data_IF_394838560589
#
_entry.id   IF_394838560589
#
_cell.length_a   1.000
_cell.length_b   1.000
_cell.length_c   1.000
_cell.angle_alpha   90.00
_cell.angle_beta   90.00
_cell.angle_gamma   90.00
#
_symmetry.space_group_name_H-M   'P 1'
#
loop_
_entity.id
_entity.type
_entity.pdbx_description
1 polymer ?
#
# COMPACT_ATOMS: atom_id res chain seq x y z
N UNK A 1 -15.07 -12.60 -29.06
CA UNK A 1 -15.58 -11.64 -27.98
C UNK A 1 -14.31 -10.88 -27.75
N UNK A 2 -14.11 -9.71 -28.04
CA UNK A 2 -13.15 -8.95 -27.73
C UNK A 2 -12.87 -8.38 -26.45
N UNK A 3 -11.56 -8.43 -26.01
CA UNK A 3 -10.89 -8.24 -24.89
C UNK A 3 -10.33 -7.11 -24.92
N UNK A 4 -10.18 -6.02 -23.76
CA UNK A 4 -9.82 -5.14 -22.85
C UNK A 4 -8.98 -5.22 -22.15
N UNK A 5 -7.50 -4.70 -21.49
CA UNK A 5 -7.23 -4.44 -20.14
C UNK A 5 -7.78 -3.35 -19.82
N UNK A 6 -8.28 -3.82 -18.37
CA UNK A 6 -8.49 -2.85 -17.83
C UNK A 6 -7.54 -2.92 -15.76
N UNK A 7 -7.45 -1.17 -15.63
CA UNK A 7 -6.51 -1.02 -14.52
C UNK A 7 -7.34 -0.17 -13.98
N UNK A 8 -6.85 -0.62 -12.41
CA UNK A 8 -7.93 -0.03 -11.02
C UNK A 8 -6.96 0.01 -9.92
N UNK A 9 -6.89 1.63 -10.08
CA UNK A 9 -6.37 1.81 -8.83
C UNK A 9 -7.10 2.63 -7.61
N UNK A 10 -6.48 2.39 -6.37
CA UNK A 10 -7.70 2.19 -4.96
C UNK A 10 -6.09 3.22 -4.31
N UNK A 11 -7.10 3.84 -3.41
CA UNK A 11 -5.81 4.52 -2.42
C UNK A 11 -6.89 5.73 -1.24
N UNK A 12 -6.12 5.59 -0.03
CA UNK A 12 -6.54 5.66 1.33
C UNK A 12 -7.79 6.27 2.03
N UNK A 13 -8.26 4.14 1.56
CA UNK A 13 -9.26 4.14 2.61
C UNK A 13 -9.12 3.71 3.63
N UNK A 14 -8.07 4.14 4.62
CA UNK A 14 -8.26 3.24 5.67
C UNK A 14 -7.85 4.58 6.93
N UNK A 15 -8.43 4.39 7.68
CA UNK A 15 -7.64 5.41 9.51
C UNK A 15 -6.49 4.53 9.84
N UNK A 16 -6.03 5.55 10.49
CA UNK A 16 -4.57 5.07 11.56
C UNK A 16 -5.26 3.57 12.57
N UNK A 17 -5.97 3.43 13.06
CA UNK A 17 -6.33 2.80 13.67
C UNK A 17 -7.53 1.28 12.94
N UNK A 18 -8.26 1.76 11.85
CA UNK A 18 -9.52 0.73 11.65
C UNK A 18 -9.38 0.95 10.18
N UNK A 19 -9.61 -0.09 9.43
CA UNK A 19 -9.60 -0.79 8.09
C UNK A 19 -8.31 -0.84 7.72
N UNK A 20 -8.47 -1.20 6.14
CA UNK A 20 -6.91 -1.35 5.59
C UNK A 20 -7.20 -1.28 4.07
N UNK A 21 -6.58 0.19 3.61
CA UNK A 21 -6.74 -0.30 1.80
C UNK A 21 -6.59 -1.46 0.73
N UNK A 22 -5.48 -2.59 1.56
CA UNK A 22 -5.48 -4.10 1.28
C UNK A 22 -6.34 -4.83 1.01
N UNK A 23 -7.42 -4.53 2.24
CA UNK A 23 -8.24 -5.39 2.55
C UNK A 23 -10.10 -5.14 1.47
N UNK A 24 -10.14 -3.88 1.37
CA UNK A 24 -11.04 -2.91 0.41
C UNK A 24 -10.67 -3.40 -0.98
N UNK A 25 -9.43 -3.42 -1.40
CA UNK A 25 -9.27 -3.46 -2.71
C UNK A 25 -9.35 -4.92 -2.91
N UNK A 26 -8.96 -6.12 -1.92
CA UNK A 26 -9.48 -7.69 -1.80
C UNK A 26 -10.83 -7.64 -2.07
N UNK A 27 -11.93 -6.93 -1.42
CA UNK A 27 -13.10 -6.88 -1.27
C UNK A 27 -13.75 -6.50 -2.82
N UNK A 28 -13.16 -5.47 -3.20
CA UNK A 28 -13.75 -4.80 -4.46
C UNK A 28 -13.49 -5.97 -5.68
N UNK A 29 -12.18 -6.21 -5.66
CA UNK A 29 -11.98 -7.03 -6.97
C UNK A 29 -12.97 -8.20 -6.70
N UNK A 30 -13.00 -8.73 -5.68
CA UNK A 30 -14.02 -10.16 -5.36
C UNK A 30 -15.33 -9.87 -5.95
N UNK A 31 -15.95 -8.26 -5.42
CA UNK A 31 -17.12 -8.28 -6.27
C UNK A 31 -17.13 -7.72 -7.44
N UNK A 32 -16.43 -7.69 -8.07
CA UNK A 32 -15.97 -7.32 -9.70
C UNK A 32 -16.08 -8.91 -10.47
N UNK A 33 -15.54 -9.65 -9.62
CA UNK A 33 -15.02 -10.83 -10.27
C UNK A 33 -16.87 -12.01 -10.41
N UNK A 34 -17.38 -11.70 -9.52
CA UNK A 34 -18.63 -12.24 -8.71
C UNK A 34 -20.18 -12.02 -9.94
N UNK A 35 -19.51 -10.83 -10.49
CA UNK A 35 -20.57 -10.09 -11.12
C UNK A 35 -20.20 -9.86 -12.87
N UNK A 36 -18.91 -10.04 -13.35
CA UNK A 36 -18.25 -9.82 -14.65
C UNK A 36 -17.61 -11.11 -14.82
N UNK A 37 -17.45 -11.19 -16.30
CA UNK A 37 -16.34 -11.97 -17.17
C UNK A 37 -14.51 -11.53 -16.87
N UNK A 38 -14.15 -10.98 -16.01
CA UNK A 38 -13.36 -10.25 -15.74
C UNK A 38 -12.46 -11.77 -15.27
N UNK A 39 -11.39 -11.83 -15.77
CA UNK A 39 -9.46 -12.27 -15.10
C UNK A 39 -8.93 -11.11 -14.69
N UNK A 40 -8.63 -11.67 -13.68
CA UNK A 40 -7.14 -10.97 -12.89
C UNK A 40 -5.69 -11.56 -13.38
N UNK A 41 -4.99 -10.61 -13.92
CA UNK A 41 -3.65 -10.72 -14.26
C UNK A 41 -3.06 -10.24 -13.33
N UNK A 42 -3.13 -9.03 -12.91
CA UNK A 42 -2.05 -9.09 -11.73
C UNK A 42 -2.89 -8.32 -10.45
N UNK A 43 -1.90 -8.14 -9.51
CA UNK A 43 -2.50 -7.33 -8.20
C UNK A 43 -0.92 -7.07 -7.91
N UNK A 44 -1.22 -5.43 -7.45
CA UNK A 44 0.01 -4.51 -7.09
C UNK A 44 -0.12 -3.85 -5.67
N UNK A 45 0.62 -3.59 -4.88
CA UNK A 45 1.05 -3.18 -3.85
C UNK A 45 2.35 -2.20 -3.90
N UNK A 46 1.40 -0.91 -4.25
CA UNK A 46 2.86 0.09 -4.54
C UNK A 46 3.26 1.21 -3.44
N UNK A 47 4.41 0.80 -2.89
CA UNK A 47 4.77 2.12 -1.59
C UNK A 47 5.00 3.41 -2.42
N UNK A 48 4.48 4.16 -1.75
CA UNK A 48 4.54 5.98 -1.83
C UNK A 48 5.88 6.24 -1.17
N UNK A 49 6.14 7.61 -1.26
CA UNK A 49 7.06 8.75 -0.80
C UNK A 49 6.89 8.06 0.76
N UNK A 50 8.10 7.51 1.54
CA UNK A 50 7.73 7.67 2.73
C UNK A 50 7.86 8.78 3.83
N UNK A 51 8.07 10.05 3.18
CA UNK A 51 8.01 11.13 4.35
C UNK A 51 6.94 12.02 3.86
N UNK A 52 5.66 11.34 3.14
CA UNK A 52 4.48 12.00 3.11
C UNK A 52 3.48 12.27 4.13
N UNK A 53 3.25 13.66 4.64
CA UNK A 53 2.38 14.37 5.36
C UNK A 53 1.29 13.59 5.97
N UNK A 54 0.55 13.25 4.72
CA UNK A 54 -0.82 12.48 5.31
C UNK A 54 -0.51 10.53 4.64
N UNK A 55 -0.07 9.89 5.62
CA UNK A 55 0.30 8.71 5.32
C UNK A 55 -0.46 7.68 6.81
N UNK A 56 -1.10 6.58 6.54
CA UNK A 56 -1.08 5.66 7.17
C UNK A 56 -0.03 4.67 7.69
N UNK A 57 0.17 3.56 7.71
CA UNK A 57 0.93 2.73 8.43
C UNK A 57 2.40 3.04 7.67
N UNK A 58 2.21 1.89 6.35
CA UNK A 58 3.31 1.58 5.43
C UNK A 58 2.94 2.39 3.58
N UNK A 59 2.31 3.38 3.99
CA UNK A 59 1.54 4.49 3.04
C UNK A 59 1.97 3.59 1.58
N UNK A 60 1.15 3.11 1.28
CA UNK A 60 0.82 2.01 0.29
C UNK A 60 -0.66 2.30 -0.61
N UNK A 61 -0.48 2.12 -2.00
CA UNK A 61 -1.91 2.52 -2.63
C UNK A 61 -1.73 0.74 -3.38
N UNK A 62 -3.05 0.69 -3.56
CA UNK A 62 -3.40 -1.41 -4.69
C UNK A 62 -3.78 -0.49 -5.96
N UNK A 63 -3.44 -1.49 -6.60
CA UNK A 63 -3.44 -1.47 -8.02
C UNK A 63 -3.73 -3.02 -8.69
N UNK A 64 -4.61 -3.55 -9.76
CA UNK A 64 -4.88 -4.68 -10.37
C UNK A 64 -4.64 -4.03 -12.09
N UNK A 65 -4.19 -5.41 -12.66
CA UNK A 65 -4.82 -5.53 -13.86
C UNK A 65 -5.86 -6.30 -14.04
N UNK A 66 -6.91 -6.45 -15.44
CA UNK A 66 -8.24 -7.15 -15.28
C UNK A 66 -8.14 -7.08 -16.79
N UNK A 67 -8.35 -8.56 -17.39
CA UNK A 67 -8.74 -8.53 -18.31
C UNK A 67 -10.26 -9.15 -18.63
N UNK A 68 -11.29 -8.25 -19.84
CA UNK A 68 -12.50 -8.26 -19.59
C UNK A 68 -12.84 -8.22 -21.15
N UNK A 69 -13.95 -8.37 -21.45
CA UNK A 69 -15.15 -8.18 -22.67
C UNK A 69 -15.19 -6.82 -22.64
N UNK A 70 -14.70 -6.12 -23.50
CA UNK A 70 -15.13 -4.72 -23.82
C UNK A 70 -16.15 -4.30 -23.77
N UNK A 71 -17.67 -4.98 -24.04
CA UNK A 71 -19.10 -4.90 -23.44
C UNK A 71 -19.34 -4.69 -22.22
N UNK A 72 -18.33 -5.34 -20.94
CA UNK A 72 -18.45 -5.25 -19.38
C UNK A 72 -18.32 -3.99 -19.20
N UNK A 73 -17.55 -2.79 -20.02
CA UNK A 73 -16.85 -1.69 -19.36
C UNK A 73 -17.62 -0.83 -18.60
N UNK A 74 -18.93 -0.42 -19.08
CA UNK A 74 -19.82 0.00 -18.57
C UNK A 74 -20.80 -0.95 -17.24
N UNK A 75 -21.02 -1.51 -17.27
CA UNK A 75 -21.56 -2.72 -16.03
C UNK A 75 -20.04 -2.32 -14.76
N UNK A 76 -18.83 -2.80 -15.51
CA UNK A 76 -17.34 -2.48 -14.54
C UNK A 76 -17.78 -1.34 -13.77
N UNK A 77 -17.92 -0.10 -14.42
CA UNK A 77 -17.71 1.27 -13.91
C UNK A 77 -19.41 1.41 -12.83
N UNK A 78 -20.65 0.43 -13.32
CA UNK A 78 -21.43 0.60 -12.40
C UNK A 78 -20.55 -0.13 -10.77
N UNK A 79 -20.78 -1.07 -11.14
CA UNK A 79 -19.75 -2.15 -9.73
C UNK A 79 -19.00 -1.35 -8.77
N UNK A 80 -18.44 -0.50 -9.40
CA UNK A 80 -17.45 0.02 -8.50
C UNK A 80 -18.05 1.52 -7.91
N UNK A 81 -18.93 2.12 -8.67
CA UNK A 81 -19.42 2.87 -8.04
C UNK A 81 -20.19 2.56 -6.84
N UNK A 82 -20.97 1.86 -7.07
CA UNK A 82 -21.86 1.01 -6.50
C UNK A 82 -21.31 0.58 -4.76
N UNK A 83 -20.01 -0.20 -5.10
CA UNK A 83 -19.58 -0.97 -4.19
C UNK A 83 -18.76 0.48 -3.48
N UNK A 84 -17.84 1.67 -4.30
CA UNK A 84 -17.61 3.15 -3.31
C UNK A 84 -18.09 3.49 -2.92
N UNK A 85 -19.81 3.61 -3.27
CA UNK A 85 -20.75 4.30 -2.20
C UNK A 85 -21.18 3.96 -0.62
N UNK A 86 -20.85 2.35 -1.04
CA UNK A 86 -20.95 1.12 0.16
C UNK A 86 -19.78 1.23 0.91
N UNK A 87 -18.68 2.04 0.47
CA UNK A 87 -17.10 1.68 1.23
C UNK A 87 -17.22 3.00 2.02
N UNK A 88 -17.41 4.34 1.06
CA UNK A 88 -17.66 5.50 1.84
C UNK A 88 -18.66 5.88 3.12
N UNK A 89 -19.96 5.59 2.99
CA UNK A 89 -20.75 5.01 4.37
C UNK A 89 -20.12 4.17 5.46
N UNK A 90 -19.07 3.48 5.36
CA UNK A 90 -18.45 3.01 6.48
C UNK A 90 -16.88 3.59 6.85
N UNK A 91 -16.67 4.29 5.95
CA UNK A 91 -15.42 5.15 6.31
C UNK A 91 -15.89 6.11 7.05
N UNK A 92 -17.12 6.70 6.76
CA UNK A 92 -17.77 8.39 7.49
C UNK A 92 -18.23 7.89 8.93
N UNK A 93 -17.97 6.62 9.41
CA UNK A 93 -18.64 6.25 10.83
C UNK A 93 -16.92 6.31 11.70
N UNK A 94 -15.28 6.18 11.20
CA UNK A 94 -14.65 6.11 11.36
C UNK A 94 -14.71 7.00 11.85
N UNK A 95 -13.11 6.79 13.74
CA UNK A 95 -13.22 8.42 14.50
C UNK A 95 -12.50 9.69 13.62
N UNK A 96 -13.10 10.44 14.01
CA UNK A 96 -12.14 11.52 13.30
C UNK A 96 -10.68 11.63 14.43
N UNK A 97 -9.93 12.18 12.91
CA UNK A 97 -8.80 12.32 12.84
C UNK A 97 -8.15 13.62 12.33
N UNK A 98 -6.76 13.91 12.52
CA UNK A 98 -6.16 14.78 12.14
C UNK A 98 -6.15 15.05 10.62
N UNK A 99 -6.11 13.91 9.31
CA UNK A 99 -5.88 13.49 8.18
C UNK A 99 -7.23 12.23 8.70
N UNK A 100 -8.60 12.91 7.92
CA UNK A 100 -9.43 11.44 7.69
C UNK A 100 -9.00 11.24 6.34
N UNK A 101 -9.57 10.02 5.96
CA UNK A 101 -9.24 9.46 5.16
C UNK A 101 -10.32 9.88 3.88
N UNK A 102 -9.44 9.83 2.79
CA UNK A 102 -9.82 10.76 1.08
C UNK A 102 -9.78 9.33 0.38
N UNK A 103 -10.55 8.84 -0.17
CA UNK A 103 -10.74 7.53 -0.97
C UNK A 103 -10.43 7.80 -2.11
N UNK A 104 -9.79 7.40 -2.97
CA UNK A 104 -10.09 7.47 -4.28
C UNK A 104 -9.88 6.32 -5.17
N UNK A 105 -10.96 5.66 -5.90
CA UNK A 105 -11.00 4.59 -6.92
C UNK A 105 -10.69 5.25 -8.71
N UNK A 106 -10.07 4.37 -8.93
CA UNK A 106 -9.50 4.89 -10.25
C UNK A 106 -9.50 3.76 -11.20
N UNK A 107 -10.46 4.15 -12.37
CA UNK A 107 -10.52 2.72 -13.10
C UNK A 107 -9.96 3.80 -14.79
N UNK A 108 -8.64 3.04 -15.66
CA UNK A 108 -8.09 3.25 -16.37
C UNK A 108 -8.40 1.95 -17.61
N UNK A 109 -8.57 2.64 -19.08
CA UNK A 109 -8.64 1.11 -20.20
C UNK A 109 -6.87 1.45 -20.75
N UNK A 110 -6.62 2.50 -20.62
CA UNK A 110 -5.26 2.71 -21.06
C UNK A 110 -4.46 3.04 -20.21
N UNK A 111 -3.37 2.66 -20.53
CA UNK A 111 -1.70 2.72 -19.69
C UNK A 111 -1.56 4.19 -19.30
N UNK A 112 -1.17 4.66 -18.16
CA UNK A 112 -0.80 6.00 -17.48
C UNK A 112 0.56 5.56 -17.59
N UNK A 113 1.29 7.20 -18.28
CA UNK A 113 2.28 7.88 -18.29
C UNK A 113 3.33 7.21 -16.17
N UNK A 114 4.41 6.42 -16.60
CA UNK A 114 4.75 5.83 -15.76
C UNK A 114 5.58 7.19 -15.00
N UNK A 115 6.18 8.13 -15.34
CA UNK A 115 6.35 9.30 -14.75
C UNK A 115 5.49 9.45 -13.37
N UNK A 116 4.20 9.36 -13.10
CA UNK A 116 3.36 9.76 -12.38
C UNK A 116 3.84 8.37 -11.07
N UNK A 117 4.12 7.65 -11.06
CA UNK A 117 5.02 6.76 -10.06
C UNK A 117 5.68 7.32 -9.88
N UNK A 118 6.95 7.75 -10.67
CA UNK A 118 7.88 8.16 -9.98
C UNK A 118 7.64 9.88 -9.41
N UNK A 119 6.95 10.21 -9.94
CA UNK A 119 6.54 11.95 -9.17
C UNK A 119 6.30 11.50 -7.69
N UNK A 120 5.51 10.29 -7.44
CA UNK A 120 4.80 10.22 -6.21
C UNK A 120 5.68 9.31 -4.78
N UNK A 121 6.75 8.50 -5.89
CA UNK A 121 7.64 8.03 -4.64
C UNK A 121 8.82 8.63 -4.43
N UNK A 122 8.94 9.74 -5.27
CA UNK A 122 9.98 10.85 -5.26
C UNK A 122 10.02 11.86 -4.14
N UNK A 123 8.65 12.56 -4.17
CA UNK A 123 8.18 13.68 -3.42
C UNK A 123 6.26 14.08 -3.32
N UNK A 124 5.89 15.14 -3.22
CA UNK A 124 5.00 15.74 -3.03
C UNK A 124 4.51 15.66 -4.52
N UNK A 125 3.06 15.46 -4.50
CA UNK A 125 1.63 16.41 -5.94
C UNK A 125 1.06 16.40 -5.52
N UNK A 126 0.62 17.76 -5.85
CA UNK A 126 -0.48 18.36 -5.56
C UNK A 126 -1.67 17.93 -6.57
N UNK A 127 -2.75 16.98 -5.12
CA UNK A 127 -3.67 16.27 -5.85
C UNK A 127 -4.76 16.78 -7.05
N UNK A 128 -4.94 18.09 -6.98
CA UNK A 128 -5.89 18.68 -7.65
C UNK A 128 -5.47 19.14 -9.03
N UNK A 129 -3.77 19.25 -9.34
CA UNK A 129 -3.20 18.63 -10.49
C UNK A 129 -3.13 17.07 -10.85
N UNK A 130 -2.89 16.20 -9.99
CA UNK A 130 -2.89 14.92 -10.58
C UNK A 130 -4.23 14.22 -10.94
N UNK A 131 -5.68 14.79 -10.38
CA UNK A 131 -7.02 14.45 -11.19
C UNK A 131 -7.35 15.35 -11.95
N UNK A 132 -6.51 16.30 -12.29
CA UNK A 132 -7.09 17.41 -13.62
C UNK A 132 -6.15 16.46 -15.01
N UNK A 133 -4.99 16.00 -14.52
CA UNK A 133 -4.39 15.21 -15.70
C UNK A 133 -4.97 13.59 -16.07
N UNK A 134 -5.41 12.77 -14.90
CA UNK A 134 -6.49 12.01 -14.81
C UNK A 134 -7.49 12.06 -15.71
N UNK A 135 -8.15 13.15 -15.21
CA UNK A 135 -9.49 13.41 -16.17
C UNK A 135 -9.11 13.81 -17.94
N UNK A 136 -7.83 14.41 -18.05
CA UNK A 136 -7.55 14.55 -19.37
C UNK A 136 -7.13 13.16 -20.10
N UNK A 137 -6.72 12.17 -19.69
CA UNK A 137 -6.62 10.74 -19.84
C UNK A 137 -7.30 9.93 -19.78
N UNK A 138 -8.92 10.67 -19.64
CA UNK A 138 -10.21 10.07 -20.06
C UNK A 138 -10.17 8.91 -18.96
N UNK A 139 -9.49 8.91 -17.08
CA UNK A 139 -9.84 7.43 -16.42
C UNK A 139 -11.36 8.11 -15.64
N UNK A 140 -12.07 7.35 -15.53
CA UNK A 140 -13.23 7.54 -14.72
C UNK A 140 -12.38 7.50 -13.15
N UNK A 141 -12.91 8.94 -12.17
CA UNK A 141 -12.17 8.95 -11.60
C UNK A 141 -13.74 8.87 -9.85
N UNK A 142 -13.60 8.10 -9.13
CA UNK A 142 -14.13 7.74 -8.17
C UNK A 142 -14.09 8.32 -6.87
N UNK A 143 -14.28 9.47 -6.22
CA UNK A 143 -13.61 9.85 -5.10
C UNK A 143 -14.22 10.56 -3.82
N UNK A 144 -14.07 10.47 -2.79
CA UNK A 144 -14.63 11.83 -1.78
C UNK A 144 -14.54 13.05 -1.96
N UNK A 145 -14.96 14.07 -1.27
CA UNK A 145 -15.29 15.35 -1.05
C UNK A 145 -13.13 16.13 -1.45
N UNK A 146 -12.93 15.50 -0.76
CA UNK A 146 -11.24 15.60 -1.32
C UNK A 146 -10.40 14.62 -1.94
N UNK A 147 -9.01 14.88 -2.95
CA UNK A 147 -8.84 14.74 -4.09
C UNK A 147 -7.53 14.20 -3.68
N UNK A 148 -7.24 13.52 -2.10
CA UNK A 148 -6.15 12.86 -1.54
C UNK A 148 -5.53 11.68 -2.52
N UNK A 149 -6.51 10.89 -2.17
CA UNK A 149 -6.24 9.43 -2.95
C UNK A 149 -6.26 9.63 -4.34
N UNK A 150 -6.41 9.67 -4.89
CA UNK A 150 -6.26 10.42 -6.55
C UNK A 150 -4.95 9.93 -7.00
N UNK A 151 -3.73 10.70 -5.96
CA UNK A 151 -1.97 10.60 -5.94
C UNK A 151 -2.09 8.85 -5.91
N UNK A 152 -1.88 8.81 -4.88
CA UNK A 152 -1.83 7.18 -4.81
C UNK A 152 -2.47 6.22 -5.53
N UNK A 153 -3.43 6.07 -6.07
CA UNK A 153 -4.47 5.51 -7.30
C UNK A 153 -3.55 5.31 -8.38
N UNK A 154 -3.19 6.86 -8.56
CA UNK A 154 -2.79 6.77 -10.19
C UNK A 154 -1.29 6.35 -9.99
N UNK A 155 -0.65 6.61 -9.08
CA UNK A 155 0.59 5.76 -9.19
C UNK A 155 0.60 4.32 -8.51
N UNK A 156 -0.39 3.77 -8.41
CA UNK A 156 -0.61 2.11 -8.37
C UNK A 156 -0.74 1.50 -9.98
N UNK A 157 -1.70 2.43 -11.04
CA UNK A 157 -2.05 2.23 -11.78
C UNK A 157 -0.48 2.26 -12.71
N UNK A 158 -0.13 3.64 -12.84
CA UNK A 158 0.78 4.01 -13.62
C UNK A 158 2.27 2.81 -13.59
N UNK A 159 2.45 2.45 -12.13
CA UNK A 159 3.85 1.69 -11.88
C UNK A 159 3.72 0.53 -12.95
N UNK A 160 4.94 0.37 -13.44
CA UNK A 160 5.54 -0.86 -13.57
C UNK A 160 6.38 -2.03 -13.05
N UNK A 161 5.83 -3.15 -13.07
CA UNK A 161 6.60 -4.37 -12.23
C UNK A 161 8.15 -4.45 -13.16
N UNK A 162 8.82 -4.53 -12.54
CA UNK A 162 10.01 -4.97 -12.89
C UNK A 162 10.55 -6.17 -12.94
N UNK A 163 11.77 -6.94 -13.22
CA UNK A 163 12.56 -8.25 -13.36
C UNK A 163 12.49 -8.61 -11.46
N UNK A 164 13.58 -7.41 -10.92
CA UNK A 164 13.85 -7.43 -9.43
C UNK A 164 12.70 -6.72 -8.36
N UNK A 165 11.34 -6.87 -9.08
CA UNK A 165 10.07 -6.28 -8.36
C UNK A 165 10.41 -7.58 -7.01
N UNK A 166 10.04 -7.46 -5.98
CA UNK A 166 9.39 -8.35 -4.70
C UNK A 166 7.68 -8.64 -4.95
N UNK A 167 7.77 -9.70 -4.08
CA UNK A 167 6.39 -10.08 -3.40
C UNK A 167 5.52 -9.76 -2.24
N UNK A 168 4.47 -9.43 -2.02
CA UNK A 168 4.10 -9.13 -0.65
C UNK A 168 2.77 -10.21 -0.66
N UNK A 169 2.73 -11.36 -0.08
CA UNK A 169 1.17 -11.70 0.21
C UNK A 169 0.45 -10.85 1.71
N UNK A 170 -0.55 -10.66 1.70
CA UNK A 170 -1.11 -10.17 2.59
C UNK A 170 -2.36 -10.81 3.19
N UNK A 171 -2.23 -11.11 4.60
CA UNK A 171 -3.24 -12.67 4.98
C UNK A 171 -4.26 -11.19 6.10
N UNK A 172 -5.79 -11.65 5.38
CA UNK A 172 -6.65 -10.67 6.78
C UNK A 172 -7.05 -11.31 7.76
N UNK A 173 -7.43 -11.02 8.35
CA UNK A 173 -8.67 -11.74 9.89
C UNK A 173 -9.88 -12.07 9.46
N UNK A 174 -10.60 -12.63 10.09
CA UNK A 174 -11.89 -13.05 10.52
C UNK A 174 -12.54 -11.61 11.33
N UNK A 175 -13.61 -11.23 11.05
CA UNK A 175 -14.02 -9.87 11.09
C UNK A 175 -14.24 -10.16 12.82
N UNK A 176 -14.42 -11.54 13.49
CA UNK A 176 -14.82 -11.65 14.78
C UNK A 176 -13.71 -11.27 15.66
N UNK A 177 -12.52 -11.03 14.74
CA UNK A 177 -11.20 -11.34 15.66
C UNK A 177 -10.58 -9.75 15.01
N UNK A 178 -10.95 -9.08 14.54
CA UNK A 178 -10.77 -7.60 14.57
C UNK A 178 -10.55 -7.11 15.71
N UNK A 179 -9.79 -5.68 16.10
CA UNK A 179 -9.68 -5.61 17.46
C UNK A 179 -8.67 -5.95 18.37
N UNK A 180 -8.72 -8.00 18.49
CA UNK A 180 -8.65 -8.50 19.28
C UNK A 180 -7.06 -8.77 19.56
N UNK A 181 -6.34 -9.35 20.27
CA UNK A 181 -4.47 -9.84 20.33
C UNK A 181 -4.58 -10.62 19.01
N UNK A 182 -3.43 -10.50 18.30
CA UNK A 182 -3.39 -11.23 17.01
C UNK A 182 -2.89 -12.73 17.61
N UNK A 183 -2.68 -13.68 17.38
CA UNK A 183 -2.78 -14.86 17.82
C UNK A 183 -1.34 -15.17 16.49
N UNK A 184 -0.07 -14.75 16.55
CA UNK A 184 1.01 -15.34 16.22
C UNK A 184 2.17 -15.33 16.96
N UNK A 185 2.79 -16.48 16.83
CA UNK A 185 3.98 -16.26 18.15
C UNK A 185 5.62 -16.04 17.67
N UNK A 186 6.57 -15.55 18.28
CA UNK A 186 7.74 -14.76 18.16
C UNK A 186 8.67 -16.43 17.65
N UNK A 187 8.23 -17.57 18.22
CA UNK A 187 8.71 -18.98 17.74
C UNK A 187 8.37 -19.21 15.92
N UNK A 188 7.38 -19.18 15.76
CA UNK A 188 6.55 -19.06 14.36
C UNK A 188 7.34 -18.24 13.12
N UNK A 189 7.41 -17.09 13.87
CA UNK A 189 7.86 -16.11 13.13
C UNK A 189 9.59 -16.27 12.82
N UNK A 190 10.04 -16.87 14.04
CA UNK A 190 11.86 -17.01 13.89
C UNK A 190 11.61 -18.37 13.05
N UNK A 191 10.90 -18.98 13.29
CA UNK A 191 11.18 -20.47 12.18
C UNK A 191 10.68 -20.36 10.94
N UNK A 192 9.62 -19.30 10.37
CA UNK A 192 9.71 -18.56 9.09
C UNK A 192 11.15 -18.40 8.81
N UNK A 193 12.09 -17.88 9.38
CA UNK A 193 13.25 -17.49 8.35
C UNK A 193 14.43 -18.19 8.22
N UNK A 194 14.14 -19.54 8.47
CA UNK A 194 14.84 -20.92 8.63
C UNK A 194 14.10 -21.82 7.30
N UNK A 195 12.77 -22.02 7.77
CA UNK A 195 12.19 -22.59 6.62
C UNK A 195 12.25 -21.95 5.27
N UNK A 196 11.55 -20.34 5.06
CA UNK A 196 11.48 -19.67 3.79
C UNK A 196 12.84 -18.70 4.08
N UNK A 197 13.55 -18.73 3.69
CA UNK A 197 15.16 -18.32 3.29
C UNK A 197 15.23 -17.33 2.53
N UNK A 198 14.06 -17.39 1.68
CA UNK A 198 13.58 -16.13 0.45
C UNK A 198 12.86 -15.22 0.79
N UNK A 199 12.11 -15.18 2.32
CA UNK A 199 11.41 -14.24 2.71
C UNK A 199 12.49 -13.13 3.40
N UNK A 200 11.99 -12.05 3.69
CA UNK A 200 12.78 -11.15 4.48
C UNK A 200 12.04 -9.86 5.20
N UNK A 201 12.48 -9.21 5.68
CA UNK A 201 11.71 -8.67 6.90
C UNK A 201 10.97 -9.00 7.86
N UNK A 202 11.44 -10.13 7.89
CA UNK A 202 9.98 -10.81 9.25
C UNK A 202 10.39 -10.33 10.03
N UNK A 203 11.51 -10.11 10.52
CA UNK A 203 11.60 -9.73 12.49
C UNK A 203 12.66 -8.60 12.06
N UNK A 204 12.42 -7.83 13.06
CA UNK A 204 14.22 -6.60 13.21
C UNK A 204 15.14 -7.43 13.58
N UNK A 205 16.00 -7.22 12.89
CA UNK A 205 17.30 -7.89 13.40
C UNK A 205 18.17 -7.29 14.39
N UNK A 206 17.90 -5.66 14.87
CA UNK A 206 17.98 -5.58 16.11
C UNK A 206 17.41 -5.70 17.73
N UNK A 207 16.42 -5.99 17.39
CA UNK A 207 15.80 -6.23 18.82
C UNK A 207 14.48 -7.63 18.73
N UNK A 208 15.09 -8.47 17.53
CA UNK A 208 14.55 -9.62 17.12
C UNK A 208 12.43 -9.26 17.53
N UNK A 209 11.93 -8.20 16.90
CA UNK A 209 10.08 -8.13 17.31
C UNK A 209 9.86 -8.41 16.12
N UNK A 210 8.69 -9.42 15.76
CA UNK A 210 8.26 -9.56 14.53
C UNK A 210 7.92 -7.57 13.53
N UNK A 211 8.19 -8.35 12.61
CA UNK A 211 7.70 -7.17 11.51
C UNK A 211 6.32 -7.33 10.61
N UNK A 212 5.64 -8.99 10.48
CA UNK A 212 5.62 -9.11 9.49
C UNK A 212 3.68 -8.92 10.02
N UNK A 213 3.30 -8.65 11.37
CA UNK A 213 2.03 -8.26 11.89
C UNK A 213 2.28 -6.98 12.14
N UNK A 214 1.37 -6.14 11.63
CA UNK A 214 0.63 -4.69 12.14
C UNK A 214 0.70 -4.40 13.62
N UNK A 215 1.24 -3.44 14.43
CA UNK A 215 0.95 -3.04 15.81
C UNK A 215 -0.72 -2.73 16.12
N UNK A 216 -0.88 -2.22 15.02
CA UNK A 216 -2.52 -1.47 15.13
C UNK A 216 -3.56 -2.56 15.43
N UNK A 217 -4.90 -2.01 15.46
CA UNK A 217 -5.44 -3.24 15.68
C UNK A 217 -6.60 -3.38 14.32
N UNK A 218 -5.96 -3.55 13.04
CA UNK A 218 -6.10 -3.58 11.81
C UNK A 218 -7.00 -5.10 11.14
N UNK A 219 -7.63 -5.06 10.04
CA UNK A 219 -7.61 -6.15 9.96
C UNK A 219 -6.93 -7.00 9.18
N UNK A 220 -5.23 -6.64 8.97
CA UNK A 220 -4.43 -7.31 8.44
C UNK A 220 -3.66 -8.58 9.68
N UNK A 221 -3.93 -9.52 9.13
CA UNK A 221 -3.25 -10.96 10.46
C UNK A 221 -1.56 -10.27 9.98
N UNK A 222 -1.05 -10.36 9.04
CA UNK A 222 0.43 -10.24 8.45
C UNK A 222 0.54 -9.87 7.12
N UNK A 223 1.57 -9.60 6.56
CA UNK A 223 2.22 -9.57 5.66
C UNK A 223 3.87 -10.22 5.45
N UNK A 224 3.86 -11.46 4.91
CA UNK A 224 4.84 -11.82 4.31
C UNK A 224 5.21 -11.39 2.84
N UNK A 225 7.00 -10.89 2.99
CA UNK A 225 7.15 -10.62 1.87
C UNK A 225 8.32 -11.33 1.11
N UNK A 226 8.58 -11.98 0.23
CA UNK A 226 9.45 -12.94 -0.71
C UNK A 226 10.05 -12.46 -2.23
N UNK A 227 10.98 -13.17 -2.81
CA UNK A 227 11.60 -12.49 -3.80
C UNK A 227 10.51 -12.96 -4.85
N UNK A 228 9.52 -13.89 -5.04
CA UNK A 228 8.78 -14.36 -5.75
C UNK A 228 7.33 -14.65 -4.97
N UNK A 229 6.50 -14.74 -5.59
CA UNK A 229 4.91 -15.22 -5.80
C UNK A 229 4.89 -16.45 -4.98
N UNK A 230 5.63 -17.43 -5.66
CA UNK A 230 5.88 -18.86 -4.68
C UNK A 230 6.28 -18.52 -3.59
N UNK A 231 7.01 -18.21 -3.11
CA UNK A 231 7.96 -18.24 -2.25
C UNK A 231 6.90 -17.37 -0.80
N UNK A 232 6.29 -16.28 -1.01
CA UNK A 232 5.29 -16.15 -0.44
C UNK A 232 3.70 -16.50 0.11
N UNK A 233 3.81 -17.33 -0.92
CA UNK A 233 2.67 -18.07 -0.92
C UNK A 233 3.15 -19.65 -0.36
N UNK A 234 4.17 -20.44 -0.34
CA UNK A 234 4.78 -21.05 0.14
C UNK A 234 4.92 -20.95 1.65
N UNK A 235 5.30 -19.66 2.42
CA UNK A 235 5.50 -19.63 3.24
C UNK A 235 4.45 -19.42 4.04
N UNK A 236 3.15 -18.44 3.40
CA UNK A 236 1.82 -18.47 3.95
C UNK A 236 1.22 -20.04 4.67
N UNK A 237 1.13 -20.97 3.56
CA UNK A 237 0.71 -22.26 3.57
C UNK A 237 1.70 -22.97 4.88
N UNK A 238 2.75 -22.74 4.68
CA UNK A 238 3.63 -23.32 5.92
C UNK A 238 3.21 -22.64 7.38
N UNK A 239 3.24 -21.29 7.61
CA UNK A 239 2.85 -20.53 8.61
C UNK A 239 1.31 -21.39 8.82
N UNK A 240 0.20 -21.24 8.31
CA UNK A 240 -1.28 -21.15 8.44
C UNK A 240 -1.12 -22.63 8.87
N UNK A 241 -0.07 -23.43 8.75
CA UNK A 241 -0.13 -24.81 9.53
C UNK A 241 0.38 -25.39 10.54
N UNK A 242 0.90 -23.77 11.85
CA UNK A 242 0.89 -24.17 12.86
C UNK A 242 -0.13 -23.42 14.02
N UNK A 243 -0.02 -24.38 14.51
CA UNK A 243 -1.46 -24.01 16.42
C UNK A 243 -1.12 -22.80 16.81
N UNK A 244 -0.04 -22.27 16.56
CA UNK A 244 0.35 -21.06 17.14
C UNK A 244 0.53 -20.16 16.34
N UNK A 245 -0.69 -20.13 15.50
CA UNK A 245 -1.38 -18.84 14.35
C UNK A 245 -2.20 -18.66 14.14
N UNK A 246 -2.74 -17.38 13.98
CA UNK A 246 -4.64 -17.19 13.70
C UNK A 246 -4.77 -17.86 12.72
N UNK A 247 -6.09 -18.46 12.03
CA UNK A 247 -6.39 -18.73 10.83
C UNK A 247 -6.68 -17.24 10.33
N UNK A 248 -6.36 -17.35 8.89
CA UNK A 248 -6.72 -15.99 8.62
C UNK A 248 -8.48 -16.60 7.67
N UNK A 249 -8.98 -14.98 7.16
CA UNK A 249 -10.11 -15.27 6.48
C UNK A 249 -10.13 -15.25 5.08
N UNK A 250 -8.89 -14.67 4.58
CA UNK A 250 -8.54 -14.80 3.20
C UNK A 250 -6.98 -13.91 2.89
N UNK A 251 -6.51 -14.35 1.67
CA UNK A 251 -5.23 -13.53 1.25
C UNK A 251 -4.94 -13.11 0.21
N UNK A 252 -3.77 -12.39 -0.31
CA UNK A 252 -3.81 -11.93 -1.67
C UNK A 252 -2.30 -11.87 -1.57
N UNK A 253 -1.67 -12.30 -2.89
CA UNK A 253 0.18 -12.14 -3.10
C UNK A 253 -0.41 -10.90 -4.04
N UNK A 254 1.01 -9.82 -3.69
CA UNK A 254 0.85 -8.67 -4.89
C UNK A 254 2.09 -8.56 -5.06
N UNK A 255 2.34 -8.28 -6.40
CA UNK A 255 3.71 -7.99 -6.99
C UNK A 255 3.89 -6.56 -6.21
N UNK A 256 5.23 -6.02 -5.85
CA UNK A 256 5.39 -4.57 -4.86
C UNK A 256 7.19 -4.18 -5.31
N UNK A 257 6.73 -2.69 -5.43
CA UNK A 257 8.12 -1.84 -5.35
C UNK A 257 8.71 -1.94 -3.97
N UNK A 258 8.62 -2.65 -3.18
CA UNK A 258 9.15 -3.06 -1.65
C UNK A 258 10.55 -3.46 -1.93
N UNK A 259 11.56 -2.94 -1.15
CA UNK A 259 13.04 -3.08 -0.85
C UNK A 259 13.41 -2.29 -2.99
N UNK A 260 12.70 -1.68 -3.39
CA UNK A 260 13.08 -1.25 -4.32
C UNK A 260 13.73 0.52 -3.86
N UNK A 261 15.09 0.78 -4.62
CA UNK A 261 15.23 2.01 -4.02
C UNK A 261 14.90 2.97 -4.97
N UNK A 262 13.82 3.05 -5.45
CA UNK A 262 12.59 4.06 -6.61
C UNK A 262 12.72 5.45 -5.63
N UNK A 263 12.81 5.18 -4.56
CA UNK A 263 12.79 6.55 -3.40
C UNK A 263 14.16 7.02 -3.28
N UNK A 264 15.05 6.24 -3.43
CA UNK A 264 16.45 7.06 -2.88
C UNK A 264 16.66 8.35 -3.67
N UNK A 265 16.19 8.07 -4.87
CA UNK A 265 16.76 9.26 -5.70
C UNK A 265 15.69 10.56 -5.23
N UNK A 266 15.20 10.93 -4.45
CA UNK A 266 14.53 11.79 -4.06
C UNK A 266 15.39 12.70 -3.36
N UNK A 267 15.92 13.83 -3.96
CA UNK A 267 16.62 15.35 -3.50
C UNK A 267 15.58 15.71 -2.76
N UNK A 268 16.54 16.13 -1.38
CA UNK A 268 16.13 17.19 -0.61
C UNK A 268 16.78 18.31 -0.53
N UNK A 269 16.66 19.66 -1.29
CA UNK A 269 17.51 20.51 -0.17
C UNK A 269 16.74 21.57 0.74
N UNK A 270 17.59 22.42 1.13
CA UNK A 270 16.82 23.24 2.54
C UNK A 270 17.73 23.16 4.12
N UNK A 271 17.48 24.17 4.26
CA UNK A 271 17.84 24.13 5.91
C UNK A 271 16.95 23.08 6.98
N UNK A 272 18.10 22.55 7.84
CA UNK A 272 18.00 21.53 8.53
C UNK A 272 17.53 22.41 9.87
N UNK A 273 16.00 22.62 10.50
CA UNK A 273 15.30 23.07 11.57
C UNK A 273 15.47 22.39 12.88
N UNK A 274 15.77 21.29 12.71
CA UNK A 274 15.58 20.76 14.11
C UNK A 274 16.85 19.50 14.01
N UNK A 275 17.73 19.58 15.40
CA UNK A 275 18.71 18.39 15.89
C UNK A 275 17.79 16.97 15.56
N UNK A 276 18.86 16.09 14.74
CA UNK A 276 18.12 14.73 14.25
C UNK A 276 17.94 13.72 15.59
N UNK A 277 16.70 13.25 15.65
CA UNK A 277 15.95 12.69 16.99
C UNK A 277 15.83 11.16 16.52
N UNK A 278 16.55 10.45 17.33
CA UNK A 278 16.70 9.05 16.80
C UNK A 278 15.63 8.22 17.73
N UNK A 279 14.39 7.37 17.27
CA UNK A 279 13.61 6.66 17.59
C UNK A 279 14.06 5.33 17.87
N UNK A 280 13.67 5.04 18.71
CA UNK A 280 13.45 3.63 19.61
C UNK A 280 13.83 2.24 18.05
N UNK A 281 13.61 2.35 16.57
CA UNK A 281 13.90 1.34 15.77
C UNK A 281 15.09 1.67 14.69
N UNK A 282 15.68 2.74 15.78
CA UNK A 282 17.01 3.24 14.90
C UNK A 282 17.13 3.95 13.84
N UNK A 283 15.78 4.66 13.91
CA UNK A 283 16.06 5.31 12.67
C UNK A 283 16.09 7.04 13.22
N UNK A 284 17.03 7.96 12.45
CA UNK A 284 17.39 9.36 12.61
C UNK A 284 16.27 10.02 11.60
N UNK A 285 15.63 11.23 12.62
CA UNK A 285 15.03 12.21 11.50
C UNK A 285 15.07 13.44 12.07
N UNK A 286 15.28 14.03 10.96
CA UNK A 286 15.60 15.86 11.11
C UNK A 286 14.61 16.41 10.30
N UNK A 287 13.45 17.74 10.74
CA UNK A 287 13.31 18.83 9.87
C UNK A 287 14.02 19.50 9.34
N UNK A 288 13.21 19.81 7.82
CA UNK A 288 14.43 20.50 6.50
C UNK A 288 13.28 21.45 5.54
N UNK A 289 13.57 22.97 6.24
CA UNK A 289 12.98 23.64 5.67
C UNK A 289 13.17 23.88 4.13
N UNK A 290 12.53 23.84 2.98
CA UNK A 290 12.70 24.16 2.08
C UNK A 290 12.49 25.22 1.28
N UNK A 291 12.03 26.16 1.78
CA UNK A 291 11.70 27.52 1.49
C UNK A 291 10.48 27.65 0.64
N UNK A 292 9.74 26.94 0.88
CA UNK A 292 8.47 26.38 0.08
C UNK A 292 7.41 26.24 1.41
N UNK A 293 7.01 26.72 2.31
CA UNK A 293 5.82 26.82 2.97
C UNK A 293 5.68 25.40 4.66
N UNK A 294 6.27 24.18 3.59
CA UNK A 294 6.52 23.14 4.83
C UNK A 294 7.61 22.37 4.94
N UNK A 295 7.81 22.02 6.24
CA UNK A 295 8.99 21.77 6.15
C UNK A 295 8.90 20.56 6.38
N UNK A 296 10.09 19.09 6.09
CA UNK A 296 10.23 18.05 5.09
C UNK A 296 10.51 17.53 6.70
N UNK A 297 10.24 16.29 6.85
CA UNK A 297 10.90 15.26 7.67
C UNK A 297 11.65 14.44 6.89
N UNK A 298 13.21 14.33 6.84
CA UNK A 298 13.85 13.40 6.68
C UNK A 298 14.05 11.84 7.36
N UNK A 299 14.06 11.32 7.13
CA UNK A 299 14.01 9.87 8.01
C UNK A 299 15.59 9.33 7.08
N UNK A 300 16.28 8.64 8.17
CA UNK A 300 17.60 7.44 7.56
C UNK A 300 17.91 6.28 8.39
N UNK A 301 17.75 5.88 7.69
CA UNK A 301 17.79 4.13 8.23
C UNK A 301 18.84 3.61 9.59
N UNK A 302 20.29 4.54 8.88
CA UNK A 302 21.37 4.05 9.67
C UNK A 302 21.76 5.20 10.46
N UNK A 303 22.00 5.28 11.51
CA UNK A 303 22.31 6.77 12.43
C UNK A 303 24.20 6.81 12.62
N UNK A 304 24.98 6.13 11.57
CA UNK A 304 26.24 6.00 11.55
C UNK A 304 26.74 7.00 10.64
N UNK A 305 25.93 7.15 9.86
CA UNK A 305 26.59 7.94 8.70
C UNK A 305 25.99 9.44 8.74
N UNK A 306 24.93 9.98 9.35
CA UNK A 306 24.29 10.73 9.72
C UNK A 306 25.01 12.18 10.39
N UNK A 307 25.81 11.12 11.68
CA UNK A 307 26.53 12.49 12.16
C UNK A 307 27.61 12.77 11.68
N UNK A 308 28.08 12.55 10.59
CA UNK A 308 29.18 12.48 9.53
C UNK A 308 28.70 13.72 8.24
N UNK A 309 27.32 13.44 8.05
CA UNK A 309 26.75 14.32 6.83
C UNK A 309 26.27 15.47 7.91
N UNK A 310 25.77 15.77 8.83
CA UNK A 310 25.13 17.10 9.53
C UNK A 310 26.12 18.03 10.34
N UNK A 311 27.47 17.67 10.35
CA UNK A 311 28.46 18.68 11.20
C UNK A 311 28.57 19.13 9.68
#
# INVERSE_FOLDING_TARGET
MQLVTCRIGLDDTDHHEIGCTTERMQDLIMHIIEQTDCEILERRLVRLWPFAERRTRGNGALGALLKMPIQQKELLVQICNEWFSRMLSIIEQYPKSEFAPSPCLLISFEPLPEEWYWQTVRGYVDPEERFDQATKKNCEIIHSDSKFGVVGACAAVAWSPREQSTWELIAWRQDSRIGKKRVLSKESVQSLETEHPRTFMNRDPTKGNGLIAPRTPCPVLYGIRGSSESVVNEAHSWLQKRNDVESCHSFASHITNQLSDDHIESMHSGTVTSMPSETKGGHAFTRVFSGISREKIVAFAETGPINRTLR
#
